data_IF_102298054432
#
_entry.id   IF_102298054432
#
_cell.length_a   1.000
_cell.length_b   1.000
_cell.length_c   1.000
_cell.angle_alpha   90.00
_cell.angle_beta   90.00
_cell.angle_gamma   90.00
#
_symmetry.space_group_name_H-M   'P 1'
#
loop_
_entity.id
_entity.type
_entity.pdbx_description
1 polymer ?
#
# COMPACT_ATOMS: atom_id res chain seq x y z
N UNK A 1 19.83 5.76 36.93
CA UNK A 1 19.46 4.42 36.66
C UNK A 1 19.18 3.95 35.07
N UNK A 2 20.00 3.32 34.94
CA UNK A 2 20.79 3.27 33.18
C UNK A 2 19.76 2.65 32.69
N UNK A 3 19.48 2.94 31.19
CA UNK A 3 18.63 2.35 30.12
C UNK A 3 19.34 1.12 30.05
N UNK A 4 19.02 0.10 29.94
CA UNK A 4 19.39 -1.45 29.52
C UNK A 4 19.24 -1.23 27.86
N UNK A 5 19.85 -1.67 27.17
CA UNK A 5 20.14 -2.05 26.12
C UNK A 5 19.17 -2.11 25.54
N UNK A 6 18.61 -1.13 24.16
CA UNK A 6 18.05 -1.29 23.36
C UNK A 6 18.63 -2.50 22.56
N UNK A 7 18.61 -3.67 22.16
CA UNK A 7 18.40 -4.54 21.42
C UNK A 7 17.41 -3.96 20.04
N UNK A 8 17.86 -3.58 19.13
CA UNK A 8 16.73 -2.68 17.77
C UNK A 8 16.57 -4.39 17.28
N UNK A 9 14.88 -4.74 18.36
CA UNK A 9 14.14 -5.74 17.45
C UNK A 9 13.83 -5.40 15.84
N UNK A 10 14.01 -5.97 14.83
CA UNK A 10 13.60 -5.79 13.90
C UNK A 10 11.81 -5.92 13.69
N UNK A 11 11.75 -6.31 14.77
CA UNK A 11 9.65 -6.37 14.83
C UNK A 11 9.40 -4.70 14.53
N UNK A 12 8.59 -4.55 13.46
CA UNK A 12 7.86 -3.12 13.40
C UNK A 12 6.64 -3.31 14.66
N UNK A 13 6.82 -2.11 15.50
CA UNK A 13 5.57 -2.05 16.47
C UNK A 13 4.76 -1.00 16.38
N UNK A 14 3.53 -0.82 16.33
CA UNK A 14 2.49 -0.19 15.97
C UNK A 14 2.40 0.98 17.11
N UNK A 15 2.86 1.66 17.34
CA UNK A 15 2.16 2.82 18.45
C UNK A 15 0.41 2.87 18.60
N UNK A 16 -0.37 2.59 18.97
CA UNK A 16 -2.08 2.72 18.80
C UNK A 16 -2.22 4.41 19.06
N UNK A 17 -1.30 5.02 20.31
CA UNK A 17 -1.35 6.43 19.79
C UNK A 17 -0.77 7.50 19.29
N UNK A 18 -0.02 6.77 18.45
CA UNK A 18 0.49 7.68 17.28
C UNK A 18 -0.67 7.85 15.80
N UNK A 19 -1.23 9.30 16.39
CA UNK A 19 -1.62 9.93 15.34
C UNK A 19 -0.96 10.66 14.20
N UNK A 20 -0.83 10.42 13.07
CA UNK A 20 -0.18 11.57 12.00
C UNK A 20 -1.12 12.95 11.96
N UNK A 21 -0.59 13.50 12.65
CA UNK A 21 -0.94 15.13 12.30
C UNK A 21 -0.60 15.69 11.00
N UNK A 22 -2.35 15.20 10.14
CA UNK A 22 -2.26 15.77 8.71
C UNK A 22 -2.40 17.36 8.44
N UNK A 23 -1.47 17.76 8.81
CA UNK A 23 -2.11 19.28 9.19
C UNK A 23 -1.16 19.95 8.77
N UNK A 24 0.45 19.55 8.91
CA UNK A 24 1.56 20.18 7.64
C UNK A 24 1.24 19.67 6.15
N UNK A 25 0.66 20.75 5.75
CA UNK A 25 -0.18 20.61 4.34
C UNK A 25 1.08 20.92 3.31
N UNK A 26 1.53 19.93 2.53
CA UNK A 26 2.75 20.09 1.28
C UNK A 26 2.17 20.30 0.60
N UNK A 27 2.01 21.64 0.08
CA UNK A 27 1.13 21.62 -1.39
C UNK A 27 1.18 21.65 -2.59
N UNK A 28 2.40 20.20 -2.71
CA UNK A 28 1.81 19.43 -3.72
C UNK A 28 1.16 18.79 -3.87
N UNK A 29 0.67 18.33 -2.78
CA UNK A 29 -0.82 17.21 -2.43
C UNK A 29 -1.87 18.14 -2.68
N UNK A 30 -2.20 19.25 -3.02
CA UNK A 30 -3.12 20.31 -3.58
C UNK A 30 -3.49 20.00 -4.56
N UNK A 31 -3.02 19.70 -5.83
CA UNK A 31 -3.06 19.04 -7.31
C UNK A 31 -3.09 17.83 -7.08
N UNK A 32 -2.43 16.89 -6.51
CA UNK A 32 -3.16 14.91 -6.77
C UNK A 32 -4.05 14.52 -5.54
N UNK A 33 -3.89 15.07 -4.83
CA UNK A 33 -4.72 14.90 -3.22
C UNK A 33 -6.33 15.03 -3.29
N UNK A 34 -6.60 16.55 -4.31
CA UNK A 34 -8.09 16.80 -4.41
C UNK A 34 -8.65 15.35 -5.72
N UNK A 35 -8.00 15.01 -6.55
CA UNK A 35 -8.40 13.65 -7.14
C UNK A 35 -8.00 12.74 -6.76
N UNK A 36 -7.28 11.90 -6.08
CA UNK A 36 -6.69 10.74 -5.35
C UNK A 36 -6.70 10.48 -4.02
N UNK A 37 -7.17 11.54 -3.36
CA UNK A 37 -6.93 11.28 -1.41
C UNK A 37 -5.70 11.29 -0.89
N UNK A 38 -5.66 10.88 0.37
CA UNK A 38 -4.48 10.78 1.33
C UNK A 38 -3.85 9.26 0.47
N UNK A 39 -2.70 9.41 -0.31
CA UNK A 39 -2.07 8.35 -0.32
C UNK A 39 -1.05 8.20 0.44
N UNK A 40 -0.78 6.53 0.81
CA UNK A 40 -0.05 5.99 1.50
C UNK A 40 1.23 6.27 1.21
N UNK A 41 2.61 5.86 1.61
CA UNK A 41 4.05 5.78 0.96
C UNK A 41 4.17 4.56 -0.18
N UNK A 42 3.41 3.46 0.49
CA UNK A 42 3.04 2.00 -0.23
C UNK A 42 2.68 2.86 -1.56
N UNK A 43 1.90 3.03 -1.66
CA UNK A 43 0.58 3.75 -2.36
C UNK A 43 1.90 4.41 -3.83
N UNK A 44 2.35 5.49 -3.26
CA UNK A 44 3.14 6.52 -3.75
C UNK A 44 4.18 5.62 -4.83
N UNK A 45 5.28 5.13 -4.31
CA UNK A 45 5.99 4.35 -4.42
C UNK A 45 5.75 3.42 -5.71
N UNK A 46 4.52 2.79 -5.48
CA UNK A 46 3.92 1.74 -6.54
C UNK A 46 3.30 2.70 -7.75
N UNK A 47 2.80 3.85 -7.73
CA UNK A 47 2.02 4.88 -8.87
C UNK A 47 3.20 5.66 -9.66
N UNK A 48 4.52 5.63 -9.13
CA UNK A 48 5.86 6.15 -9.58
C UNK A 48 6.82 4.93 -10.20
N UNK A 49 6.55 4.13 -9.96
CA UNK A 49 7.22 2.79 -10.33
C UNK A 49 8.18 2.31 -10.16
N UNK A 50 8.69 2.97 -8.54
CA UNK A 50 9.68 2.86 -7.60
C UNK A 50 9.72 1.29 -6.98
N UNK A 51 10.02 0.19 -7.90
CA UNK A 51 9.42 -1.37 -7.27
C UNK A 51 10.69 -1.76 -6.11
N UNK A 52 11.53 -0.58 -6.13
CA UNK A 52 12.47 -1.44 -5.18
C UNK A 52 12.04 -0.67 -3.57
N UNK A 53 11.47 0.59 -3.94
CA UNK A 53 11.28 1.23 -2.50
C UNK A 53 9.81 0.68 -2.21
N UNK A 54 8.91 0.16 -3.00
CA UNK A 54 7.89 -0.60 -3.05
C UNK A 54 7.99 -1.58 -2.26
N UNK A 55 9.22 -2.52 -2.84
CA UNK A 55 9.15 -3.85 -2.02
C UNK A 55 9.90 -3.31 -0.52
N UNK A 56 10.53 -2.94 -0.39
CA UNK A 56 10.90 -2.58 1.08
C UNK A 56 10.07 -2.06 1.48
N UNK A 57 9.32 -1.24 1.63
CA UNK A 57 7.82 -0.91 2.57
C UNK A 57 7.12 -1.96 2.64
N UNK A 58 6.87 -2.80 1.78
CA UNK A 58 5.95 -4.08 1.74
C UNK A 58 6.34 -4.69 2.65
N UNK A 59 7.50 -5.15 2.58
CA UNK A 59 8.58 -6.46 3.42
C UNK A 59 8.96 -5.84 4.80
N UNK A 60 8.74 -4.49 5.02
CA UNK A 60 8.48 -4.08 6.54
C UNK A 60 7.29 -4.07 6.96
N UNK A 61 6.04 -3.67 6.17
CA UNK A 61 4.62 -3.07 6.43
C UNK A 61 3.80 -4.15 7.32
N UNK A 62 3.01 -4.33 8.13
CA UNK A 62 1.83 -4.88 9.09
C UNK A 62 0.90 -5.20 8.14
N UNK A 63 0.52 -6.28 7.85
CA UNK A 63 -0.78 -6.64 7.13
C UNK A 63 -1.84 -5.89 6.89
N UNK A 64 -2.22 -5.10 8.37
CA UNK A 64 -3.52 -4.28 8.08
C UNK A 64 -3.09 -2.91 7.76
N UNK A 65 -1.71 -3.22 6.84
CA UNK A 65 -1.36 -1.43 6.43
C UNK A 65 -1.41 -1.40 4.97
N UNK A 66 -1.29 -2.88 4.40
CA UNK A 66 -1.44 -3.24 3.18
C UNK A 66 -2.91 -2.74 2.15
N UNK A 67 -3.65 -2.81 2.90
CA UNK A 67 -5.32 -2.71 2.58
C UNK A 67 -5.68 -0.69 2.63
N UNK A 68 -4.58 -0.65 3.42
CA UNK A 68 -4.90 0.81 3.08
C UNK A 68 -5.57 1.53 1.97
N UNK A 69 -6.87 2.04 2.06
CA UNK A 69 -7.45 2.78 0.82
C UNK A 69 -7.26 4.24 0.24
N UNK A 70 -7.53 4.45 -0.92
CA UNK A 70 -7.42 5.62 -1.74
C UNK A 70 -8.10 6.21 -2.78
N UNK A 71 -8.44 7.37 -3.26
CA UNK A 71 -9.35 7.65 -4.39
C UNK A 71 -9.95 6.41 -4.70
N UNK A 72 -11.31 6.84 -3.93
CA UNK A 72 -12.98 5.63 -4.31
C UNK A 72 -12.45 4.27 -4.38
N UNK A 73 -11.60 4.09 -3.02
CA UNK A 73 -11.55 2.64 -2.04
C UNK A 73 -10.86 1.96 -2.79
N UNK A 74 -9.90 2.40 -3.57
CA UNK A 74 -8.39 1.47 -4.23
C UNK A 74 -7.51 1.36 -3.44
N UNK A 75 -6.92 -0.09 -2.94
CA UNK A 75 -6.13 -0.54 -2.34
C UNK A 75 -4.41 -0.33 -2.86
N UNK A 76 -3.31 -0.64 -2.68
CA UNK A 76 -1.85 -1.13 -2.97
C UNK A 76 -1.98 -1.85 -4.39
N UNK A 77 -2.87 -3.34 -3.75
CA UNK A 77 -3.26 -3.97 -4.72
C UNK A 77 -4.01 -3.53 -5.99
N UNK A 78 -4.98 -2.96 -6.27
CA UNK A 78 -5.76 -2.75 -6.93
C UNK A 78 -4.68 -1.57 -8.17
N UNK A 79 -3.97 -0.85 -7.44
CA UNK A 79 -2.74 0.11 -8.15
C UNK A 79 -1.61 -1.10 -9.14
N UNK A 80 -1.41 -1.65 -8.26
CA UNK A 80 -0.31 -2.79 -8.43
C UNK A 80 -0.90 -3.22 -10.39
N UNK A 81 -1.82 -4.03 -9.87
CA UNK A 81 -2.62 -4.61 -10.22
C UNK A 81 -2.73 -4.03 -12.36
N UNK A 82 -3.80 -2.83 -12.00
CA UNK A 82 -3.71 -1.60 -13.06
C UNK A 82 -2.29 -1.41 -14.03
N UNK A 83 -1.41 -1.10 -12.80
CA UNK A 83 0.20 -0.89 -13.13
C UNK A 83 0.68 -2.30 -14.01
N UNK A 84 -0.15 -3.11 -13.54
CA UNK A 84 0.16 -4.33 -14.64
C UNK A 84 1.74 -4.97 -13.55
N UNK A 85 2.45 -4.55 -12.81
CA UNK A 85 3.80 -4.45 -11.59
C UNK A 85 3.37 -5.90 -10.86
N UNK A 86 3.26 -6.61 -11.42
CA UNK A 86 3.48 -8.40 -11.37
C UNK A 86 4.28 -8.67 -10.19
N UNK A 87 5.19 -8.23 -9.58
CA UNK A 87 6.22 -8.87 -8.90
C UNK A 87 5.52 -8.41 -7.47
N UNK A 88 5.49 -6.85 -7.28
CA UNK A 88 4.96 -6.01 -6.81
C UNK A 88 3.37 -6.63 -5.93
N UNK A 89 2.69 -7.40 -7.17
CA UNK A 89 1.32 -7.94 -7.25
C UNK A 89 1.70 -9.16 -6.20
N UNK A 90 2.43 -10.07 -6.24
CA UNK A 90 2.95 -11.34 -5.43
C UNK A 90 3.39 -11.46 -4.73
N UNK A 91 4.50 -9.84 -4.49
CA UNK A 91 4.67 -9.67 -3.04
C UNK A 91 3.32 -8.86 -2.20
N UNK A 92 2.25 -8.04 -2.51
CA UNK A 92 1.56 -7.70 -1.68
C UNK A 92 0.89 -9.28 -1.25
N UNK A 93 0.55 -9.56 -2.04
CA UNK A 93 -0.52 -11.17 -1.68
C UNK A 93 0.25 -12.00 -0.81
N UNK A 94 1.68 -12.26 -1.09
CA UNK A 94 2.60 -13.00 -0.16
C UNK A 94 2.73 -12.01 1.45
N UNK A 95 2.47 -11.10 1.30
CA UNK A 95 2.24 -10.24 2.96
C UNK A 95 0.86 -10.43 3.13
N UNK A 96 -0.35 -10.95 2.72
CA UNK A 96 -1.42 -11.01 3.03
C UNK A 96 -2.46 -9.97 2.55
N UNK A 97 -1.83 -9.20 1.93
CA UNK A 97 -2.74 -7.97 1.08
C UNK A 97 -4.03 -8.57 0.65
N UNK A 98 -5.50 -8.36 0.77
CA UNK A 98 -7.01 -8.82 0.44
C UNK A 98 -7.19 -8.76 -0.30
N UNK A 99 -7.29 -9.34 -1.46
CA UNK A 99 -7.58 -9.65 -2.86
C UNK A 99 -8.88 -9.70 -2.70
N UNK A 100 -9.93 -9.33 -2.08
CA UNK A 100 -11.06 -9.24 -2.07
C UNK A 100 -11.78 -7.67 -2.14
N UNK A 101 -10.92 -6.67 -1.84
CA UNK A 101 -11.59 -5.26 -1.06
C UNK A 101 -12.08 -4.67 -2.72
N UNK A 102 -13.36 -4.36 -2.87
CA UNK A 102 -14.08 -3.93 -3.83
C UNK A 102 -14.07 -2.46 -3.88
N UNK A 103 -13.39 -1.98 -4.74
CA UNK A 103 -13.52 -0.11 -4.92
C UNK A 103 -14.79 0.39 -5.10
N UNK A 104 -15.32 1.48 -5.03
CA UNK A 104 -16.60 2.39 -5.28
C UNK A 104 -16.88 2.12 -6.80
N UNK A 105 -16.58 1.44 -7.56
CA UNK A 105 -17.04 0.71 -8.86
C UNK A 105 -17.46 -0.32 -8.67
N UNK A 106 -17.13 -1.55 -7.55
CA UNK A 106 -17.57 -2.77 -7.39
C UNK A 106 -16.79 -3.89 -7.84
N UNK A 107 -15.11 -2.84 -8.23
CA UNK A 107 -13.79 -3.63 -9.06
C UNK A 107 -13.03 -4.53 -7.68
N UNK A 108 -13.03 -5.76 -7.70
CA UNK A 108 -11.91 -6.14 -6.79
C UNK A 108 -10.38 -5.92 -7.60
N UNK A 109 -9.06 -6.09 -6.98
CA UNK A 109 -7.65 -5.74 -7.33
C UNK A 109 -7.59 -6.84 -9.01
N UNK A 110 -8.23 -8.14 -8.68
CA UNK A 110 -8.31 -8.88 -10.29
C UNK A 110 -8.69 -8.21 -10.94
N UNK A 111 -9.98 -7.63 -10.80
CA UNK A 111 -11.03 -7.10 -12.05
C UNK A 111 -10.77 -5.88 -12.54
N UNK A 112 -9.36 -4.94 -12.55
CA UNK A 112 -9.17 -4.15 -13.14
C UNK A 112 -8.48 -3.84 -13.92
N UNK A 113 -7.91 -5.13 -14.45
CA UNK A 113 -6.93 -5.34 -15.00
C UNK A 113 -7.39 -6.94 -16.50
N UNK A 114 -7.56 -6.80 -17.40
CA UNK A 114 -8.06 -8.34 -17.98
C UNK A 114 -6.56 -8.57 -18.84
N UNK A 115 -5.47 -9.07 -18.02
CA UNK A 115 -4.66 -9.82 -18.04
C UNK A 115 -4.60 -10.87 -17.57
N UNK A 116 -4.75 -12.15 -18.37
CA UNK A 116 -4.93 -13.64 -18.23
C UNK A 116 -3.70 -14.36 -16.91
N UNK A 117 -2.83 -13.79 -17.43
CA UNK A 117 -1.15 -14.11 -16.09
C UNK A 117 -1.12 -13.25 -15.04
N UNK A 118 -2.01 -12.61 -14.92
CA UNK A 118 -2.06 -11.38 -14.03
C UNK A 118 -3.17 -12.08 -13.00
N UNK A 119 -4.26 -12.70 -13.41
CA UNK A 119 -5.05 -13.19 -12.79
C UNK A 119 -4.84 -14.78 -11.88
N UNK A 120 -4.17 -15.39 -13.26
CA UNK A 120 -2.78 -16.64 -12.12
C UNK A 120 -2.82 -16.23 -11.03
N UNK A 121 -2.21 -14.83 -10.50
CA UNK A 121 -1.44 -14.70 -9.27
C UNK A 121 -2.46 -14.50 -7.99
N UNK A 122 -3.73 -14.12 -8.47
CA UNK A 122 -4.50 -14.51 -7.79
C UNK A 122 -5.36 -15.83 -7.67
N UNK A 123 -4.64 -16.89 -7.99
CA UNK A 123 -5.17 -17.70 -7.47
C UNK A 123 -4.98 -18.65 -6.25
#
# INVERSE_FOLDING_TARGET
MLLKEKSLSSEKYRDPSARFEADVELDAYKFLGAYLGSLTPLQFAILLGHDSIARDIIERSFKDDLDDTFGGGNTALHLATFLGAKEIVKLLLERGANRTIKNSKGFAPVDVLDDADMRKLFE
#
